data_IF_321544985297
#
_entry.id   IF_321544985297
#
_cell.length_a   1.000
_cell.length_b   1.000
_cell.length_c   1.000
_cell.angle_alpha   90.00
_cell.angle_beta   90.00
_cell.angle_gamma   90.00
#
_symmetry.space_group_name_H-M   'P 1'
#
loop_
_entity.id
_entity.type
_entity.pdbx_description
1 polymer ?
#
# COMPACT_ATOMS: atom_id res chain seq x y z
N UNK A 1 50.46 -3.17 -22.82
CA UNK A 1 50.33 -1.71 -23.33
C UNK A 1 50.98 -0.63 -24.03
N UNK A 2 52.06 -1.37 -23.74
CA UNK A 2 53.58 -0.90 -24.68
C UNK A 2 53.40 -1.26 -26.25
N UNK A 3 53.36 -2.39 -26.76
CA UNK A 3 53.19 -2.98 -27.66
C UNK A 3 52.56 -2.82 -28.62
N UNK A 4 51.51 -2.03 -28.57
CA UNK A 4 50.38 -1.36 -29.57
C UNK A 4 50.34 0.09 -29.83
N UNK A 5 51.46 0.85 -29.39
CA UNK A 5 51.53 1.98 -29.77
C UNK A 5 52.67 2.11 -30.42
N UNK A 6 53.51 1.06 -30.52
CA UNK A 6 54.50 1.07 -31.83
C UNK A 6 53.97 0.79 -33.34
N UNK A 7 53.06 0.07 -33.19
CA UNK A 7 52.82 -0.43 -34.38
C UNK A 7 51.69 0.44 -35.07
N UNK A 8 50.84 1.11 -34.39
CA UNK A 8 50.05 2.53 -35.03
C UNK A 8 51.21 3.53 -35.40
N UNK A 9 52.44 4.14 -35.03
CA UNK A 9 52.76 5.29 -35.04
C UNK A 9 54.08 4.86 -36.25
N UNK A 10 53.95 3.23 -36.56
CA UNK A 10 54.61 2.71 -38.04
C UNK A 10 53.96 3.27 -38.68
N UNK A 11 52.50 2.99 -39.20
CA UNK A 11 51.28 2.97 -39.94
C UNK A 11 50.97 4.54 -40.45
N UNK A 12 51.29 5.68 -39.69
CA UNK A 12 51.24 7.00 -39.67
C UNK A 12 52.26 7.82 -40.42
N UNK A 13 53.11 7.53 -40.79
CA UNK A 13 54.50 8.48 -40.91
C UNK A 13 54.43 8.12 -42.61
N UNK A 14 53.94 7.20 -42.98
CA UNK A 14 54.23 6.92 -44.75
C UNK A 14 53.49 6.85 -46.34
N UNK A 15 52.29 7.74 -45.79
CA UNK A 15 51.50 8.32 -46.95
C UNK A 15 50.41 9.38 -46.95
N UNK A 16 50.42 10.68 -47.19
CA UNK A 16 49.43 11.39 -46.55
C UNK A 16 47.90 10.87 -47.24
N UNK A 17 47.91 10.63 -48.42
CA UNK A 17 46.51 10.32 -48.87
C UNK A 17 45.66 9.22 -48.06
N UNK A 18 46.21 8.51 -47.35
CA UNK A 18 46.00 7.22 -46.92
C UNK A 18 45.50 7.74 -45.76
N UNK A 19 45.94 8.61 -45.07
CA UNK A 19 45.98 9.67 -43.55
C UNK A 19 44.37 10.05 -44.02
N UNK A 20 43.77 10.49 -44.80
CA UNK A 20 42.69 11.29 -45.04
C UNK A 20 41.09 10.21 -45.19
N UNK A 21 41.55 9.04 -45.34
CA UNK A 21 40.85 8.06 -45.64
C UNK A 21 41.01 7.12 -44.30
N UNK A 22 41.47 7.01 -43.28
CA UNK A 22 41.67 6.32 -42.25
C UNK A 22 41.07 6.88 -41.11
N UNK A 23 41.04 8.52 -41.35
CA UNK A 23 40.25 9.41 -40.60
C UNK A 23 38.93 9.58 -40.46
N UNK A 24 38.15 9.40 -42.32
CA UNK A 24 37.76 9.20 -42.29
C UNK A 24 36.48 7.97 -42.10
N UNK A 25 37.37 6.87 -41.90
CA UNK A 25 37.12 5.49 -41.73
C UNK A 25 36.89 5.84 -40.05
N UNK A 26 37.54 6.06 -39.21
CA UNK A 26 37.75 6.10 -38.31
C UNK A 26 36.67 7.26 -37.41
N UNK A 27 36.30 7.99 -38.13
CA UNK A 27 35.03 9.02 -37.70
C UNK A 27 33.23 8.40 -38.03
N UNK A 28 33.68 7.54 -38.86
CA UNK A 28 32.19 7.08 -39.57
C UNK A 28 32.31 5.34 -38.48
N UNK A 29 33.42 5.14 -38.23
CA UNK A 29 32.97 4.18 -36.75
C UNK A 29 32.58 4.53 -35.35
N UNK A 30 33.25 5.65 -35.25
CA UNK A 30 32.70 6.26 -33.85
C UNK A 30 31.43 7.43 -33.87
N UNK A 31 30.99 7.11 -35.27
CA UNK A 31 29.38 7.87 -35.47
C UNK A 31 28.36 6.67 -35.86
N UNK A 32 28.61 5.54 -35.84
CA UNK A 32 28.12 4.95 -35.67
C UNK A 32 27.73 3.61 -34.26
N UNK A 33 28.83 4.22 -32.94
CA UNK A 33 28.80 3.97 -31.71
C UNK A 33 27.68 4.38 -30.73
N UNK A 34 27.29 5.88 -31.31
CA UNK A 34 26.33 6.73 -30.59
C UNK A 34 24.61 6.64 -30.80
N UNK A 35 24.48 5.44 -31.60
CA UNK A 35 22.94 5.38 -32.18
C UNK A 35 23.01 4.02 -31.59
N UNK A 36 23.23 3.53 -30.25
CA UNK A 36 22.74 2.46 -29.36
C UNK A 36 22.38 2.60 -27.87
N UNK A 37 20.91 3.74 -27.65
CA UNK A 37 20.21 3.97 -27.14
C UNK A 37 19.33 2.17 -27.09
N UNK A 38 20.09 1.57 -26.49
CA UNK A 38 18.97 0.55 -26.44
C UNK A 38 18.49 0.57 -25.75
N UNK A 39 17.25 1.64 -25.30
CA UNK A 39 16.26 0.98 -24.50
C UNK A 39 16.41 -0.18 -24.02
N UNK A 40 16.26 -0.64 -23.00
CA UNK A 40 16.53 -2.07 -22.43
C UNK A 40 14.64 -1.99 -22.48
N UNK A 41 14.16 -2.92 -23.52
CA UNK A 41 12.83 -3.09 -23.52
C UNK A 41 12.63 -4.07 -22.17
N UNK A 42 12.57 -3.61 -20.68
CA UNK A 42 11.87 -4.15 -19.79
C UNK A 42 11.14 -5.43 -20.60
N UNK A 43 11.28 -6.64 -20.28
CA UNK A 43 10.79 -7.80 -20.54
C UNK A 43 9.11 -7.68 -19.20
N UNK A 44 8.33 -7.54 -20.65
CA UNK A 44 7.40 -7.47 -19.11
C UNK A 44 7.16 -8.90 -18.95
N UNK A 45 6.08 -8.45 -17.74
CA UNK A 45 6.07 -9.46 -16.75
C UNK A 45 4.57 -9.98 -16.43
N UNK A 46 3.87 -9.35 -16.38
CA UNK A 46 2.26 -9.64 -16.51
C UNK A 46 1.98 -10.08 -17.76
N UNK A 47 1.51 -11.45 -17.91
CA UNK A 47 0.98 -11.74 -19.47
C UNK A 47 -0.81 -12.26 -19.23
N UNK A 48 -1.52 -11.36 -20.08
CA UNK A 48 -2.90 -10.93 -19.88
C UNK A 48 -3.51 -12.27 -20.21
N UNK A 49 -3.16 -13.80 -20.99
CA UNK A 49 -3.80 -15.00 -20.72
C UNK A 49 -3.46 -15.58 -19.48
N UNK A 50 -2.48 -15.29 -18.82
CA UNK A 50 -2.82 -16.11 -16.63
C UNK A 50 -3.67 -15.05 -16.57
N UNK A 51 -4.13 -14.00 -16.45
CA UNK A 51 -4.97 -13.15 -15.43
C UNK A 51 -6.22 -13.20 -16.05
N UNK A 52 -6.66 -12.75 -17.29
CA UNK A 52 -7.53 -12.61 -18.08
C UNK A 52 -8.87 -13.94 -17.14
N UNK A 53 -8.89 -15.12 -17.23
CA UNK A 53 -9.68 -15.67 -16.87
C UNK A 53 -10.29 -15.19 -15.27
N UNK A 54 -9.65 -14.70 -14.76
CA UNK A 54 -9.87 -14.03 -13.26
C UNK A 54 -10.96 -12.48 -13.10
N UNK A 55 -10.19 -12.48 -14.31
CA UNK A 55 -11.67 -10.90 -14.59
C UNK A 55 -12.42 -10.75 -15.31
N UNK A 56 -13.45 -12.61 -15.77
CA UNK A 56 -14.59 -12.54 -16.15
C UNK A 56 -15.18 -13.30 -15.15
N UNK A 57 -15.77 -12.23 -14.09
CA UNK A 57 -16.43 -12.27 -13.03
C UNK A 57 -17.52 -12.93 -12.72
N UNK A 58 -17.98 -13.63 -11.96
CA UNK A 58 -19.52 -13.74 -11.88
C UNK A 58 -19.50 -13.90 -9.78
N UNK A 59 -20.16 -13.58 -9.38
CA UNK A 59 -20.56 -13.68 -7.97
C UNK A 59 -20.06 -14.62 -7.68
N UNK A 60 -19.12 -14.63 -6.40
CA UNK A 60 -18.05 -15.35 -6.06
C UNK A 60 -18.95 -16.64 -4.97
N UNK A 61 -18.74 -17.58 -4.65
CA UNK A 61 -18.75 -18.80 -3.26
C UNK A 61 -18.47 -17.90 -2.40
N UNK A 62 -17.60 -17.35 -2.18
CA UNK A 62 -17.63 -16.43 -0.57
C UNK A 62 -18.66 -15.34 -0.06
N UNK A 63 -18.98 -14.55 -1.15
CA UNK A 63 -19.92 -13.52 -1.20
C UNK A 63 -21.28 -14.35 -0.77
N UNK A 64 -21.98 -15.42 -1.76
CA UNK A 64 -23.03 -15.89 -2.29
C UNK A 64 -23.21 -16.61 -0.76
N UNK A 65 -22.07 -17.43 -0.36
CA UNK A 65 -22.30 -17.36 1.38
C UNK A 65 -22.54 -16.42 2.74
N UNK A 66 -21.71 -15.37 2.07
CA UNK A 66 -21.86 -14.34 3.65
C UNK A 66 -23.25 -13.96 3.17
N UNK A 67 -24.07 -13.71 2.06
CA UNK A 67 -25.09 -13.33 1.56
C UNK A 67 -26.36 -13.98 1.97
N UNK A 68 -25.81 -15.59 2.11
CA UNK A 68 -26.85 -16.42 2.72
C UNK A 68 -26.50 -16.89 4.32
N UNK A 69 -25.69 -16.96 4.94
CA UNK A 69 -25.72 -16.49 6.14
C UNK A 69 -26.14 -14.86 6.93
N UNK A 70 -26.14 -14.06 5.84
CA UNK A 70 -26.86 -12.72 6.26
C UNK A 70 -28.04 -13.15 6.65
N UNK A 71 -28.89 -13.28 5.56
CA UNK A 71 -30.28 -13.53 5.33
C UNK A 71 -30.91 -14.53 6.54
N UNK A 72 -30.29 -15.70 6.86
CA UNK A 72 -30.34 -16.78 7.37
C UNK A 72 -30.25 -16.24 9.11
N UNK A 73 -29.10 -15.56 9.03
CA UNK A 73 -29.46 -14.81 11.17
C UNK A 73 -30.21 -13.95 10.91
N UNK A 74 -30.56 -12.66 10.27
CA UNK A 74 -31.30 -12.23 10.30
C UNK A 74 -32.59 -12.15 10.78
N UNK A 75 -33.08 -13.24 9.47
CA UNK A 75 -34.53 -14.01 9.59
C UNK A 75 -34.44 -14.67 10.82
N UNK A 76 -33.29 -15.51 11.81
CA UNK A 76 -33.44 -15.76 13.16
C UNK A 76 -33.77 -14.85 14.06
N UNK A 77 -32.99 -13.74 14.06
CA UNK A 77 -32.92 -12.69 14.83
C UNK A 77 -34.69 -12.26 15.30
N UNK A 78 -34.95 -12.15 13.86
CA UNK A 78 -36.55 -11.19 13.61
C UNK A 78 -37.52 -12.25 14.40
N UNK A 79 -37.43 -13.81 14.26
CA UNK A 79 -38.01 -14.69 14.71
C UNK A 79 -38.33 -14.51 16.12
N UNK A 80 -36.90 -14.65 17.13
CA UNK A 80 -36.25 -14.57 17.95
C UNK A 80 -35.32 -13.08 19.08
N UNK A 81 -36.10 -12.00 18.88
CA UNK A 81 -35.29 -10.51 18.72
C UNK A 81 -34.36 -10.80 20.24
N UNK A 82 -34.39 -11.40 21.27
CA UNK A 82 -33.66 -11.43 22.19
C UNK A 82 -32.75 -12.73 22.24
N UNK A 83 -32.29 -13.50 21.25
CA UNK A 83 -31.29 -13.99 20.68
C UNK A 83 -30.08 -13.52 20.51
N UNK A 84 -29.49 -12.69 21.18
CA UNK A 84 -28.52 -11.51 21.09
C UNK A 84 -27.17 -12.23 20.51
N UNK A 85 -26.86 -13.58 20.83
CA UNK A 85 -25.73 -14.43 19.83
C UNK A 85 -25.93 -14.31 18.28
N UNK A 86 -27.11 -14.36 17.82
CA UNK A 86 -27.11 -13.61 16.13
C UNK A 86 -26.53 -12.72 15.93
N UNK A 87 -26.80 -11.49 16.34
CA UNK A 87 -26.40 -10.24 16.27
C UNK A 87 -24.45 -10.53 16.06
N UNK A 88 -23.49 -11.52 16.44
CA UNK A 88 -22.28 -11.43 16.52
C UNK A 88 -22.07 -12.36 14.82
N UNK A 89 -23.83 -13.57 14.53
CA UNK A 89 -23.23 -14.08 12.79
C UNK A 89 -23.59 -12.96 11.84
N UNK A 90 -24.42 -12.20 12.05
CA UNK A 90 -25.03 -11.29 11.51
C UNK A 90 -24.33 -9.75 11.14
N UNK A 91 -22.87 -9.80 12.35
CA UNK A 91 -21.82 -8.55 12.08
C UNK A 91 -20.81 -9.66 11.39
N UNK A 92 -20.61 -11.01 11.48
CA UNK A 92 -19.15 -11.55 10.64
C UNK A 92 -19.67 -11.89 9.39
N UNK A 93 -20.90 -11.80 9.00
CA UNK A 93 -21.92 -12.17 7.67
C UNK A 93 -21.17 -10.43 6.99
N UNK A 94 -21.88 -9.28 7.67
CA UNK A 94 -21.72 -8.48 6.90
C UNK A 94 -20.32 -7.57 6.85
N UNK A 95 -19.55 -8.10 8.18
CA UNK A 95 -17.86 -8.09 7.92
C UNK A 95 -17.30 -8.86 6.76
N UNK A 96 -17.90 -9.94 6.45
CA UNK A 96 -17.51 -10.75 5.16
C UNK A 96 -17.84 -9.91 3.56
N UNK A 97 -18.88 -9.40 3.87
CA UNK A 97 -19.86 -8.70 2.55
C UNK A 97 -18.55 -7.52 2.26
N UNK A 98 -18.22 -6.44 3.22
CA UNK A 98 -17.51 -5.57 3.47
C UNK A 98 -16.18 -5.67 2.48
N UNK A 99 -15.57 -7.29 2.75
CA UNK A 99 -14.34 -7.66 1.89
C UNK A 99 -14.30 -7.84 0.55
N UNK A 100 -15.50 -8.41 0.90
CA UNK A 100 -15.69 -9.22 -0.89
C UNK A 100 -16.42 -7.96 -1.99
N UNK A 101 -17.00 -7.04 -1.55
CA UNK A 101 -17.80 -5.94 -1.76
C UNK A 101 -17.44 -4.59 -2.13
N UNK A 102 -16.22 -4.53 -0.81
CA UNK A 102 -15.81 -3.03 -0.47
C UNK A 102 -16.63 -1.76 -0.29
N UNK A 103 -17.84 -2.73 -0.27
CA UNK A 103 -19.17 -1.62 0.44
C UNK A 103 -19.08 -0.73 1.59
N UNK A 104 -18.71 0.35 2.39
CA UNK A 104 -18.86 0.45 3.63
C UNK A 104 -19.99 0.55 4.39
N UNK A 105 -21.23 0.37 3.76
CA UNK A 105 -22.64 0.04 4.61
C UNK A 105 -22.49 -1.16 5.38
N UNK A 106 -21.99 -2.36 4.61
CA UNK A 106 -21.60 -3.36 5.32
C UNK A 106 -20.50 -3.03 6.88
N UNK A 107 -19.93 -2.66 6.66
CA UNK A 107 -18.96 -2.05 7.91
C UNK A 107 -19.83 -1.38 9.02
N UNK A 108 -20.86 -0.86 9.03
CA UNK A 108 -21.59 -0.01 9.82
C UNK A 108 -22.67 -0.85 9.93
N UNK A 109 -23.15 -1.56 9.35
CA UNK A 109 -24.53 -2.23 9.73
C UNK A 109 -23.27 -3.68 11.03
N UNK A 110 -22.53 -4.11 10.53
CA UNK A 110 -21.69 -4.85 11.47
C UNK A 110 -21.08 -4.01 12.85
N UNK A 111 -21.12 -3.03 12.71
CA UNK A 111 -20.54 -1.74 14.15
C UNK A 111 -21.78 -1.58 14.97
N UNK A 112 -22.83 -1.40 14.35
CA UNK A 112 -24.39 -1.61 15.05
C UNK A 112 -24.48 -3.12 15.30
N UNK A 113 -24.37 -3.98 15.07
CA UNK A 113 -24.57 -5.52 15.85
C UNK A 113 -23.48 -5.63 16.63
N UNK A 114 -21.98 -5.51 16.50
CA UNK A 114 -21.40 -5.31 17.71
C UNK A 114 -21.51 -4.47 19.06
N UNK A 115 -21.83 -3.20 18.46
CA UNK A 115 -22.37 -2.38 19.47
C UNK A 115 -23.59 -2.73 20.50
N UNK A 116 -24.83 -3.63 20.15
CA UNK A 116 -25.92 -4.22 20.64
C UNK A 116 -25.42 -5.18 21.23
N UNK A 117 -24.47 -5.87 21.11
CA UNK A 117 -24.34 -7.27 21.81
C UNK A 117 -22.91 -7.06 22.82
N UNK A 118 -22.15 -6.16 22.53
CA UNK A 118 -21.54 -5.55 23.99
C UNK A 118 -22.20 -4.74 24.74
N UNK A 119 -22.98 -3.80 24.70
CA UNK A 119 -24.54 -3.50 25.23
C UNK A 119 -24.99 -4.50 26.22
N UNK A 120 -25.09 -5.38 25.53
CA UNK A 120 -26.27 -6.78 26.30
C UNK A 120 -25.19 -7.30 27.15
N UNK A 121 -23.92 -7.43 26.67
CA UNK A 121 -22.84 -8.06 27.57
C UNK A 121 -22.20 -7.19 28.52
N UNK A 122 -22.56 -6.03 28.93
CA UNK A 122 -22.47 -4.76 29.50
C UNK A 122 -20.60 -4.50 29.38
N UNK A 123 -20.73 -4.73 28.32
CA UNK A 123 -19.07 -5.02 27.93
C UNK A 123 -18.05 -5.41 28.65
N UNK A 124 -18.46 -6.52 28.58
CA UNK A 124 -17.64 -7.45 29.92
C UNK A 124 -17.69 -8.96 29.40
N UNK A 125 -17.75 -9.17 27.91
CA UNK A 125 -17.06 -9.84 27.04
C UNK A 125 -15.50 -9.88 26.11
N UNK A 126 -14.82 -10.48 26.74
CA UNK A 126 -12.96 -9.80 25.75
C UNK A 126 -13.57 -10.28 24.35
N UNK A 127 -14.38 -11.45 23.85
CA UNK A 127 -14.29 -11.96 22.79
C UNK A 127 -15.04 -11.37 21.74
N UNK A 128 -16.42 -10.50 22.20
CA UNK A 128 -17.06 -9.33 21.53
C UNK A 128 -16.27 -7.97 21.64
N UNK A 129 -15.68 -7.69 22.74
CA UNK A 129 -14.60 -6.64 22.73
C UNK A 129 -13.79 -6.52 21.40
N UNK A 130 -13.08 -7.64 21.29
CA UNK A 130 -11.74 -7.72 20.37
C UNK A 130 -12.64 -7.62 18.88
N UNK A 131 -14.27 -8.06 18.96
CA UNK A 131 -14.66 -7.96 17.62
C UNK A 131 -15.32 -6.67 16.99
N UNK A 132 -15.35 -5.67 17.96
CA UNK A 132 -16.03 -4.20 18.11
C UNK A 132 -14.95 -3.67 17.72
N UNK A 133 -13.49 -4.15 17.93
CA UNK A 133 -12.26 -3.44 17.74
C UNK A 133 -11.71 -3.60 16.64
N UNK A 134 -11.62 -4.38 16.73
CA UNK A 134 -11.06 -4.97 15.00
C UNK A 134 -12.39 -4.57 13.42
N UNK A 135 -13.69 -4.22 14.17
CA UNK A 135 -14.33 -3.36 13.34
C UNK A 135 -14.07 -1.39 13.26
N UNK A 136 -13.51 -1.45 14.50
CA UNK A 136 -12.73 0.20 14.68
C UNK A 136 -11.53 0.19 13.66
N UNK A 137 -10.81 -1.08 14.23
CA UNK A 137 -9.61 -1.16 13.19
C UNK A 137 -9.53 -0.89 11.40
N UNK A 138 -10.65 -1.16 11.37
CA UNK A 138 -11.24 -1.23 10.05
C UNK A 138 -11.72 0.31 9.60
N UNK A 139 -12.29 0.83 10.07
CA UNK A 139 -12.44 1.83 10.10
C UNK A 139 -11.27 3.34 10.39
N UNK A 140 -10.31 2.65 10.79
CA UNK A 140 -9.07 3.58 11.08
C UNK A 140 -9.49 4.48 12.35
N UNK A 141 -10.54 3.64 13.15
CA UNK A 141 -10.75 4.43 14.31
C UNK A 141 -9.91 3.79 15.71
N UNK A 142 -8.42 3.83 15.66
CA UNK A 142 -7.59 3.00 16.22
C UNK A 142 -7.75 3.66 17.91
N UNK A 143 -7.83 4.62 18.05
CA UNK A 143 -8.26 5.32 19.50
C UNK A 143 -9.55 4.49 20.30
N UNK A 144 -10.85 4.53 19.72
CA UNK A 144 -12.04 4.03 20.06
C UNK A 144 -11.42 2.25 20.31
N UNK A 145 -10.73 1.31 19.54
CA UNK A 145 -10.47 0.34 19.48
C UNK A 145 -9.37 -0.33 20.36
N UNK A 146 -8.48 0.46 20.88
CA UNK A 146 -7.83 0.74 21.74
C UNK A 146 -8.83 0.40 23.40
N UNK A 147 -9.28 1.42 23.16
CA UNK A 147 -9.91 1.77 24.74
C UNK A 147 -10.68 0.19 24.41
N UNK A 148 -11.46 -0.65 23.83
CA UNK A 148 -12.25 -1.86 23.62
C UNK A 148 -10.94 -3.00 24.18
N UNK A 149 -9.69 -2.66 23.47
CA UNK A 149 -8.32 -3.93 23.62
C UNK A 149 -8.24 -3.45 25.01
N UNK A 150 -7.97 -2.52 25.62
CA UNK A 150 -7.55 -2.76 27.21
C UNK A 150 -8.65 -2.86 28.25
N UNK A 151 -9.80 -3.15 27.84
CA UNK A 151 -11.16 -4.18 28.54
C UNK A 151 -10.92 -5.22 28.50
N UNK A 152 -10.70 -5.86 27.41
CA UNK A 152 -10.57 -7.10 26.68
C UNK A 152 -9.29 -7.71 27.24
N UNK A 153 -8.24 -6.92 27.49
CA UNK A 153 -7.09 -7.42 28.39
C UNK A 153 -7.33 -7.47 29.81
N UNK A 154 -7.80 -6.37 30.70
CA UNK A 154 -8.13 -6.73 32.13
C UNK A 154 -9.16 -7.79 32.54
N UNK A 155 -10.02 -8.39 31.38
CA UNK A 155 -11.19 -9.29 31.63
C UNK A 155 -9.90 -10.66 31.16
N UNK A 156 -8.84 -10.40 30.58
CA UNK A 156 -7.80 -11.61 30.18
C UNK A 156 -8.67 -12.78 29.34
N UNK A 157 -10.00 -12.97 29.04
CA UNK A 157 -10.07 -14.04 27.81
C UNK A 157 -9.59 -14.41 26.73
N UNK A 158 -8.96 -15.27 26.40
CA UNK A 158 -7.69 -15.19 25.52
C UNK A 158 -6.99 -14.17 25.42
N UNK A 159 -6.50 -13.82 26.64
CA UNK A 159 -5.14 -12.79 26.89
C UNK A 159 -4.33 -12.32 25.24
N UNK A 160 -3.76 -13.74 24.55
CA UNK A 160 -2.89 -13.85 23.41
C UNK A 160 -3.56 -13.09 22.21
N UNK A 161 -4.41 -13.60 22.37
CA UNK A 161 -5.51 -12.57 21.10
C UNK A 161 -5.77 -11.40 20.73
N UNK A 162 -6.11 -10.63 22.46
CA UNK A 162 -6.08 -9.43 22.72
C UNK A 162 -4.87 -8.19 22.30
N UNK A 163 -3.51 -8.99 23.15
CA UNK A 163 -2.30 -8.40 23.00
C UNK A 163 -1.59 -8.52 21.47
N UNK A 164 -2.22 -9.31 20.55
CA UNK A 164 -1.72 -9.11 19.84
C UNK A 164 -2.53 -8.20 18.76
N UNK A 165 -3.60 -7.69 19.31
CA UNK A 165 -4.56 -6.75 18.67
C UNK A 165 -4.04 -5.33 19.26
N UNK A 166 -3.22 -5.33 20.34
CA UNK A 166 -2.77 -4.25 20.97
C UNK A 166 -1.43 -4.03 20.34
N UNK A 167 -0.40 -5.23 19.88
CA UNK A 167 0.58 -4.51 18.94
C UNK A 167 0.02 -3.60 17.67
N UNK A 168 -0.87 -4.33 16.89
CA UNK A 168 -1.18 -3.68 16.05
C UNK A 168 -2.00 -2.41 16.55
N UNK A 169 -2.75 -1.95 17.39
CA UNK A 169 -3.18 -0.71 17.27
C UNK A 169 -2.11 -0.01 18.28
N UNK A 170 -1.35 -0.51 18.43
CA UNK A 170 -0.22 0.55 19.15
C UNK A 170 0.73 0.97 18.20
N UNK A 171 1.06 0.07 16.96
CA UNK A 171 2.23 0.57 15.75
C UNK A 171 1.04 1.38 15.31
N UNK A 172 -0.37 1.28 14.95
CA UNK A 172 -1.05 2.43 13.97
C UNK A 172 -1.24 3.80 14.73
N UNK A 173 -1.23 3.79 15.87
CA UNK A 173 -1.18 5.21 17.37
C UNK A 173 0.20 5.82 16.70
N UNK A 174 1.55 5.32 16.68
CA UNK A 174 2.99 6.07 16.53
C UNK A 174 3.22 5.79 17.52
N UNK A 175 2.93 4.59 18.49
CA UNK A 175 3.32 4.12 20.02
C UNK A 175 4.26 3.00 20.08
N UNK A 176 5.20 3.12 19.10
CA UNK A 176 5.99 1.42 18.32
C UNK A 176 6.97 0.58 20.09
N UNK A 177 7.13 1.39 20.76
CA UNK A 177 7.73 1.38 21.88
C UNK A 177 6.95 0.30 22.74
N UNK A 178 5.55 0.63 23.04
CA UNK A 178 4.31 -0.46 23.45
C UNK A 178 3.89 -1.73 22.28
N UNK A 179 4.23 -1.20 21.16
CA UNK A 179 4.03 -2.28 20.18
C UNK A 179 5.15 -3.26 20.42
N UNK A 180 6.43 -3.16 20.26
CA UNK A 180 7.43 -3.66 20.73
C UNK A 180 7.56 -4.94 22.03
N UNK A 181 6.54 -4.09 23.05
CA UNK A 181 6.52 -4.83 24.34
C UNK A 181 5.47 -5.89 24.23
N UNK A 182 4.48 -5.27 23.85
CA UNK A 182 3.64 -6.59 23.05
C UNK A 182 3.97 -7.66 22.36
N UNK A 183 4.53 -7.24 21.03
CA UNK A 183 5.26 -8.44 19.93
C UNK A 183 6.23 -9.27 20.99
N UNK A 184 6.69 -9.07 22.39
CA UNK A 184 7.71 -9.70 22.84
C UNK A 184 6.83 -11.20 23.50
N UNK A 185 5.81 -10.26 24.38
CA UNK A 185 4.67 -10.79 25.36
C UNK A 185 3.89 -12.35 24.57
N UNK A 186 3.97 -11.83 23.12
CA UNK A 186 3.43 -12.59 22.35
C UNK A 186 4.19 -13.39 21.66
N UNK A 187 5.53 -13.73 21.68
CA UNK A 187 6.38 -14.41 20.84
C UNK A 187 6.10 -15.62 21.07
N UNK A 188 6.44 -16.25 19.29
CA UNK A 188 5.56 -17.41 19.41
C UNK A 188 6.07 -17.92 17.69
N UNK A 189 7.03 -18.31 17.44
CA UNK A 189 7.60 -18.55 16.14
C UNK A 189 6.79 -19.84 15.41
N UNK A 190 5.72 -20.86 15.64
CA UNK A 190 5.02 -20.90 15.50
C UNK A 190 3.76 -21.28 15.22
N UNK A 191 3.48 -19.66 15.66
CA UNK A 191 2.44 -19.73 14.99
C UNK A 191 2.40 -18.60 14.14
N UNK A 192 1.55 -18.47 13.08
CA UNK A 192 1.21 -17.90 11.76
C UNK A 192 0.98 -16.36 12.27
N UNK A 193 -0.05 -15.98 13.39
CA UNK A 193 -0.52 -14.75 13.74
C UNK A 193 0.87 -13.75 14.14
N UNK A 194 2.06 -14.32 14.65
CA UNK A 194 3.24 -13.90 15.65
C UNK A 194 3.76 -13.46 14.59
N UNK A 195 4.60 -14.53 13.31
CA UNK A 195 5.04 -14.23 12.07
C UNK A 195 5.00 -13.22 11.43
N UNK A 196 3.63 -12.89 11.21
CA UNK A 196 2.77 -11.73 10.41
C UNK A 196 3.48 -10.26 11.27
N UNK A 197 3.22 -10.60 12.57
CA UNK A 197 3.50 -9.29 13.30
C UNK A 197 4.77 -9.01 13.53
N UNK A 198 5.85 -10.20 13.17
CA UNK A 198 6.87 -9.87 13.63
C UNK A 198 7.72 -9.37 11.75
N UNK A 199 7.02 -9.74 10.80
CA UNK A 199 7.21 -9.17 9.25
C UNK A 199 6.67 -8.02 9.71
N UNK A 200 5.27 -7.68 10.13
CA UNK A 200 4.68 -5.70 10.15
C UNK A 200 6.22 -5.25 10.70
N UNK A 201 6.28 -5.85 11.95
CA UNK A 201 7.54 -5.09 12.91
C UNK A 201 8.68 -4.51 12.08
N UNK A 202 9.52 -5.63 11.02
CA UNK A 202 10.41 -5.11 10.74
C UNK A 202 10.47 -4.27 9.57
N UNK A 203 9.42 -4.48 8.75
CA UNK A 203 8.65 -3.37 7.73
C UNK A 203 9.02 -2.29 8.23
N UNK A 204 8.36 -1.99 9.37
CA UNK A 204 7.54 -0.61 9.92
C UNK A 204 9.41 0.11 10.37
N UNK A 205 10.36 -0.72 11.00
CA UNK A 205 11.96 -0.49 11.03
C UNK A 205 12.67 -0.14 9.86
N UNK A 206 12.36 -0.50 8.62
CA UNK A 206 12.63 -0.48 7.14
C UNK A 206 13.69 -1.42 6.85
N UNK A 207 13.61 -2.61 7.91
CA UNK A 207 14.03 -4.05 7.51
C UNK A 207 13.17 -4.81 6.74
N UNK A 208 13.10 -4.58 5.38
CA UNK A 208 12.48 -5.13 4.24
C UNK A 208 12.77 -6.79 3.84
N UNK A 209 13.98 -6.74 4.41
CA UNK A 209 14.61 -8.21 3.83
C UNK A 209 14.08 -9.80 4.88
N UNK A 210 13.86 -8.94 6.55
CA UNK A 210 13.61 -9.31 7.03
C UNK A 210 12.07 -9.85 7.33
N UNK A 211 11.53 -8.58 6.83
CA UNK A 211 9.91 -8.52 6.54
C UNK A 211 9.60 -9.78 5.81
N UNK A 212 10.17 -9.77 4.61
CA UNK A 212 10.30 -10.89 3.42
C UNK A 212 10.10 -12.09 3.90
N UNK A 213 11.76 -12.10 4.82
CA UNK A 213 11.67 -14.04 5.52
C UNK A 213 11.05 -14.15 6.76
N UNK A 214 10.11 -13.29 7.78
CA UNK A 214 9.08 -13.98 7.86
C UNK A 214 7.65 -14.03 7.65
N UNK A 215 7.31 -13.01 6.74
CA UNK A 215 6.01 -13.17 5.92
C UNK A 215 6.17 -14.96 4.58
N UNK A 216 7.44 -15.13 4.27
CA UNK A 216 7.76 -16.38 3.76
C UNK A 216 7.21 -17.67 4.70
N UNK A 217 7.97 -17.47 6.09
CA UNK A 217 7.69 -18.57 7.41
C UNK A 217 6.12 -18.56 7.35
N UNK A 218 5.73 -17.48 7.20
CA UNK A 218 3.83 -17.60 7.88
C UNK A 218 3.25 -18.00 6.71
N UNK A 219 3.45 -17.47 5.34
CA UNK A 219 3.36 -18.34 4.09
C UNK A 219 3.15 -20.01 4.06
N UNK A 220 4.11 -20.43 4.18
CA UNK A 220 4.72 -21.64 4.76
C UNK A 220 3.54 -21.73 5.91
N UNK A 221 3.72 -21.32 7.05
CA UNK A 221 2.25 -22.01 7.84
C UNK A 221 1.13 -22.36 7.69
N UNK A 222 0.36 -21.38 6.38
CA UNK A 222 -0.69 -21.04 5.71
C UNK A 222 -0.78 -22.34 4.89
N UNK A 223 0.37 -22.84 3.76
CA UNK A 223 0.32 -23.68 3.32
C UNK A 223 0.12 -25.12 3.59
N UNK A 224 1.14 -25.01 4.87
CA UNK A 224 1.22 -26.59 5.68
C UNK A 224 -0.29 -26.87 6.66
N UNK A 225 -1.12 -25.76 6.99
CA UNK A 225 -2.42 -25.96 7.50
C UNK A 225 -3.21 -25.98 6.82
N UNK A 226 -3.26 -25.65 5.50
CA UNK A 226 -4.17 -25.80 3.90
C UNK A 226 -5.07 -25.03 4.05
N UNK A 227 -4.91 -24.21 5.01
CA UNK A 227 -6.30 -22.91 5.29
C UNK A 227 -5.71 -21.85 4.28
N UNK A 228 -7.54 -21.82 3.32
CA UNK A 228 -7.31 -20.93 2.38
C UNK A 228 -7.49 -19.40 2.34
N UNK A 229 -8.21 -18.95 3.37
CA UNK A 229 -8.07 -17.27 3.40
C UNK A 229 -6.57 -17.04 4.46
N UNK A 230 -5.68 -17.80 5.09
CA UNK A 230 -4.59 -17.40 5.34
C UNK A 230 -3.46 -17.40 4.10
N UNK A 231 -3.94 -18.30 3.25
CA UNK A 231 -2.92 -18.72 1.43
C UNK A 231 -2.79 -17.41 1.34
N UNK A 232 -4.35 -17.00 0.99
CA UNK A 232 -4.80 -15.89 -0.02
C UNK A 232 -4.10 -14.64 0.38
N UNK A 233 -4.20 -14.29 1.26
CA UNK A 233 -4.35 -12.75 2.25
C UNK A 233 -2.38 -13.21 2.40
N UNK A 234 -1.73 -14.14 3.12
CA UNK A 234 -0.14 -14.45 2.83
C UNK A 234 0.48 -14.25 1.13
N UNK A 235 -0.03 -14.97 0.59
CA UNK A 235 0.94 -14.36 -1.04
C UNK A 235 -0.13 -13.37 -1.28
N UNK A 236 -0.87 -12.39 -1.14
CA UNK A 236 -0.98 -10.72 -1.20
C UNK A 236 0.34 -10.13 -0.70
N UNK A 237 -0.17 -10.45 0.66
CA UNK A 237 1.19 -9.30 1.54
C UNK A 237 2.73 -9.85 0.93
N UNK A 238 2.79 -11.09 0.63
CA UNK A 238 4.31 -11.54 0.44
C UNK A 238 4.39 -11.05 -1.33
N UNK A 239 3.68 -10.81 -1.63
CA UNK A 239 3.82 -10.14 -3.20
C UNK A 239 3.83 -9.21 -3.29
N UNK A 240 3.39 -7.72 -2.31
CA UNK A 240 3.40 -6.37 -2.36
C UNK A 240 5.24 -6.52 -1.73
N UNK A 241 5.80 -7.15 -0.85
CA UNK A 241 6.82 -7.54 -0.16
C UNK A 241 7.68 -7.47 -1.43
N UNK A 242 7.80 -8.55 -2.31
CA UNK A 242 8.73 -8.97 -3.52
C UNK A 242 8.63 -8.00 -4.56
N UNK A 243 7.11 -7.05 -4.67
CA UNK A 243 7.30 -5.94 -5.48
C UNK A 243 8.49 -4.82 -4.93
N UNK A 244 8.05 -4.29 -3.48
CA UNK A 244 9.07 -3.29 -2.98
C UNK A 244 10.69 -3.82 -3.19
N UNK A 245 10.67 -5.73 -2.93
CA UNK A 245 11.76 -5.94 -3.36
C UNK A 245 12.88 -5.80 -4.59
N UNK A 246 12.19 -5.11 -5.88
CA UNK A 246 12.00 -5.27 -7.14
C UNK A 246 12.52 -7.10 -7.51
N UNK A 247 11.42 -8.05 -7.04
CA UNK A 247 11.27 -9.26 -7.34
C UNK A 247 10.24 -9.25 -7.82
N UNK A 248 9.34 -8.68 -9.06
CA UNK A 248 8.23 -8.25 -9.80
C UNK A 248 7.64 -9.43 -10.40
N UNK A 249 8.99 -10.45 -10.95
CA UNK A 249 8.27 -12.03 -11.24
C UNK A 249 7.38 -12.69 -10.76
N UNK A 250 7.99 -12.39 -8.81
CA UNK A 250 7.48 -13.33 -8.14
C UNK A 250 6.48 -12.88 -7.16
N UNK A 251 6.52 -11.61 -6.97
CA UNK A 251 4.81 -10.73 -6.78
C UNK A 251 3.95 -11.47 -7.81
N UNK A 252 4.25 -11.05 -9.04
CA UNK A 252 3.21 -11.44 -10.27
C UNK A 252 2.74 -12.81 -9.44
N UNK A 253 3.23 -13.66 -9.61
CA UNK A 253 3.16 -15.15 -9.43
C UNK A 253 2.46 -15.42 -8.42
N UNK A 254 2.82 -14.81 -6.99
CA UNK A 254 2.09 -14.68 -6.04
C UNK A 254 0.46 -14.33 -5.98
N UNK A 255 0.39 -12.98 -6.64
CA UNK A 255 -0.79 -12.47 -7.10
C UNK A 255 -1.66 -13.52 -7.67
N UNK A 256 -1.37 -14.58 -9.12
CA UNK A 256 -1.92 -15.43 -9.60
C UNK A 256 -2.56 -16.80 -8.03
N UNK A 257 -1.47 -16.69 -7.55
CA UNK A 257 -2.04 -18.52 -6.44
C UNK A 257 -2.51 -17.25 -5.78
N UNK A 258 -2.62 -16.06 -5.19
CA UNK A 258 -4.25 -15.76 -4.39
C UNK A 258 -5.29 -16.00 -5.32
N UNK A 259 -5.09 -15.83 -6.51
CA UNK A 259 -6.78 -15.56 -7.73
C UNK A 259 -7.11 -16.88 -8.06
N UNK A 260 -6.13 -18.00 -8.19
CA UNK A 260 -5.98 -19.32 -7.92
C UNK A 260 -7.31 -20.05 -6.93
N UNK A 261 -6.79 -19.10 -5.47
CA UNK A 261 -7.59 -19.30 -4.36
C UNK A 261 -8.86 -18.66 -4.91
N UNK A 262 -8.85 -17.54 -4.58
CA UNK A 262 -10.13 -16.65 -4.90
C UNK A 262 -9.80 -15.77 -6.12
N UNK A 263 -10.80 -15.80 -7.12
CA UNK A 263 -10.83 -15.50 -8.28
C UNK A 263 -11.39 -14.13 -8.13
N UNK A 264 -12.14 -13.98 -7.12
CA UNK A 264 -12.56 -12.18 -6.95
C UNK A 264 -11.88 -11.34 -5.98
N UNK A 265 -10.38 -12.27 -5.78
CA UNK A 265 -9.55 -11.51 -4.88
C UNK A 265 -9.16 -10.05 -5.12
N UNK A 266 -10.14 -8.53 -5.18
CA UNK A 266 -9.86 -7.77 -5.96
C UNK A 266 -8.47 -6.65 -5.12
N UNK A 267 -7.95 -6.92 -4.19
CA UNK A 267 -6.35 -6.84 -3.59
C UNK A 267 -5.78 -6.99 -4.82
N UNK A 268 -5.30 -8.57 -4.94
CA UNK A 268 -4.99 -9.40 -5.81
C UNK A 268 -4.99 -8.46 -7.62
N UNK A 269 -5.92 -8.74 -7.74
CA UNK A 269 -6.42 -7.94 -9.36
C UNK A 269 -5.31 -6.68 -9.42
N UNK A 270 -5.93 -5.60 -8.46
CA UNK A 270 -5.14 -4.49 -8.24
C UNK A 270 -3.68 -4.53 -8.46
N UNK A 271 -3.22 -5.58 -7.48
CA UNK A 271 -2.11 -5.88 -7.64
C UNK A 271 -0.92 -6.05 -8.94
N UNK A 272 -1.69 -6.84 -9.59
CA UNK A 272 -1.34 -7.35 -10.98
C UNK A 272 -1.91 -5.79 -12.14
N UNK A 273 -2.68 -4.82 -11.81
CA UNK A 273 -2.59 -3.73 -12.33
C UNK A 273 -1.65 -2.86 -12.20
N UNK A 274 -1.11 -2.84 -10.88
CA UNK A 274 0.25 -1.96 -10.71
C UNK A 274 1.33 -2.56 -11.24
N UNK A 275 1.66 -3.59 -11.26
CA UNK A 275 2.50 -4.36 -12.30
C UNK A 275 2.30 -3.95 -13.70
N UNK A 276 1.12 -4.00 -14.11
CA UNK A 276 1.05 -3.82 -15.57
C UNK A 276 1.29 -2.19 -15.82
N UNK A 277 1.01 -1.06 -15.01
CA UNK A 277 1.55 -0.11 -15.23
C UNK A 277 2.40 0.34 -14.74
N UNK A 278 3.05 -0.22 -12.94
CA UNK A 278 4.82 0.34 -13.15
C UNK A 278 5.52 -0.05 -13.59
N UNK A 279 6.04 -1.45 -13.77
CA UNK A 279 6.63 -2.06 -14.34
C UNK A 279 6.33 -2.28 -16.00
N UNK A 280 5.44 -3.04 -16.18
CA UNK A 280 5.27 -3.49 -17.62
C UNK A 280 5.08 -2.30 -18.36
N UNK A 281 4.71 -0.70 -18.17
CA UNK A 281 4.36 0.50 -18.73
C UNK A 281 3.14 0.60 -19.62
N UNK A 282 2.26 -0.29 -19.50
CA UNK A 282 0.87 -0.53 -20.21
C UNK A 282 -0.50 -0.12 -19.60
N UNK A 283 -0.24 1.78 -19.64
CA UNK A 283 -0.98 2.30 -18.64
C UNK A 283 -2.75 1.71 -19.37
N UNK A 284 -2.79 1.55 -20.66
CA UNK A 284 -4.30 1.39 -21.18
C UNK A 284 -4.70 -0.37 -20.52
N UNK A 285 -3.65 -1.42 -20.57
CA UNK A 285 -3.91 -2.57 -19.54
C UNK A 285 -4.13 -2.18 -18.45
N UNK A 286 -3.95 -1.46 -17.62
CA UNK A 286 -4.04 -1.35 -16.17
C UNK A 286 -5.11 -0.73 -15.89
N UNK A 287 -5.67 0.42 -16.19
CA UNK A 287 -6.96 0.87 -16.48
C UNK A 287 -8.22 -0.20 -16.89
N UNK A 288 -8.28 -1.42 -17.59
CA UNK A 288 -9.13 -2.08 -18.45
C UNK A 288 -9.17 -3.18 -16.90
N UNK A 289 -7.65 -3.39 -16.63
CA UNK A 289 -8.51 -3.63 -15.29
C UNK A 289 -8.76 -3.44 -14.15
N UNK A 290 -8.67 -2.12 -13.96
CA UNK A 290 -9.40 -1.38 -12.66
C UNK A 290 -10.92 -0.40 -13.16
N UNK A 291 -10.90 -0.55 -14.01
CA UNK A 291 -12.43 -0.75 -14.84
C UNK A 291 -13.41 -1.87 -14.69
N UNK A 292 -12.82 -3.09 -14.91
CA UNK A 292 -13.59 -4.31 -14.41
C UNK A 292 -13.57 -4.29 -12.74
N UNK A 293 -12.83 -4.18 -12.04
CA UNK A 293 -12.67 -4.44 -10.27
C UNK A 293 -13.59 -3.24 -10.01
N UNK A 294 -13.76 -2.00 -10.43
CA UNK A 294 -14.39 -0.92 -9.40
C UNK A 294 -15.79 -0.95 -10.09
N UNK A 295 -15.99 -1.82 -11.35
CA UNK A 295 -17.39 -2.38 -11.35
C UNK A 295 -17.96 -3.66 -10.16
N UNK A 296 -17.64 -4.22 -9.59
CA UNK A 296 -17.45 -5.46 -8.77
C UNK A 296 -17.11 -5.21 -7.10
N UNK A 297 -16.28 -4.00 -6.80
CA UNK A 297 -15.45 -4.10 -6.01
C UNK A 297 -15.70 -2.34 -5.27
N UNK A 298 -16.41 -1.88 -4.40
CA UNK A 298 -16.66 -0.57 -4.13
C UNK A 298 -15.69 0.21 -3.02
N UNK A 299 -14.48 -0.08 -3.54
CA UNK A 299 -13.52 0.58 -3.06
C UNK A 299 -13.13 2.28 -3.73
N UNK A 300 -13.08 3.51 -2.92
CA UNK A 300 -12.68 5.11 -3.78
C UNK A 300 -11.31 4.73 -4.26
N UNK A 301 -10.45 4.06 -3.63
CA UNK A 301 -9.21 4.21 -4.14
C UNK A 301 -8.77 3.93 -5.39
N UNK A 302 -9.84 3.01 -6.01
CA UNK A 302 -9.31 2.72 -7.42
C UNK A 302 -9.40 3.96 -8.48
N UNK A 303 -10.40 5.02 -8.04
CA UNK A 303 -10.27 6.33 -8.83
C UNK A 303 -8.87 7.39 -8.45
N UNK A 304 -8.19 6.80 -7.50
CA UNK A 304 -7.31 7.87 -7.12
C UNK A 304 -5.91 6.73 -8.08
N UNK A 305 -5.83 5.91 -8.46
CA UNK A 305 -5.01 5.34 -9.39
C UNK A 305 -5.57 5.22 -10.62
N UNK A 306 -7.07 5.40 -11.21
CA UNK A 306 -6.88 6.08 -12.38
C UNK A 306 -6.65 7.03 -12.65
N UNK A 307 -7.35 8.28 -12.01
CA UNK A 307 -6.66 9.54 -11.30
C UNK A 307 -5.07 9.41 -12.17
N UNK A 308 -3.94 8.83 -11.45
CA UNK A 308 -2.64 9.29 -11.46
C UNK A 308 -2.48 8.23 -12.97
N UNK A 309 -2.66 7.12 -13.61
CA UNK A 309 -2.78 6.79 -14.57
C UNK A 309 -2.76 7.87 -15.70
N UNK A 310 -4.01 8.47 -16.01
CA UNK A 310 -4.17 9.24 -16.64
C UNK A 310 -3.87 10.58 -16.67
N UNK A 311 -3.19 10.96 -15.82
CA UNK A 311 -1.95 12.02 -15.75
C UNK A 311 -0.72 11.44 -16.41
N UNK A 312 -0.40 10.43 -16.09
CA UNK A 312 0.84 9.57 -16.91
C UNK A 312 0.88 9.61 -18.01
N UNK A 313 -0.66 9.44 -18.85
CA UNK A 313 -0.92 9.27 -20.07
C UNK A 313 -1.38 10.89 -20.88
N UNK A 314 -0.69 11.83 -19.84
CA UNK A 314 -1.24 13.46 -19.95
C UNK A 314 -2.56 13.40 -20.47
N UNK A 315 -4.14 13.03 -20.20
CA UNK A 315 -5.07 13.14 -20.24
C UNK A 315 -6.11 13.81 -18.72
N UNK A 316 -6.12 14.97 -18.89
CA UNK A 316 -6.30 15.35 -17.74
C UNK A 316 -7.47 15.78 -17.07
N UNK A 317 -8.28 15.81 -18.66
CA UNK A 317 -9.83 15.63 -18.60
C UNK A 317 -10.36 14.38 -17.60
N UNK A 318 -9.43 13.71 -17.88
CA UNK A 318 -9.97 11.81 -17.00
C UNK A 318 -9.23 11.83 -15.59
N UNK A 319 -8.50 12.56 -15.55
CA UNK A 319 -7.46 12.50 -13.96
C UNK A 319 -8.76 13.45 -13.28
N UNK A 320 -9.01 14.56 -13.81
CA UNK A 320 -10.53 15.59 -12.93
C UNK A 320 -11.94 14.58 -12.41
N UNK A 321 -11.87 13.98 -13.81
CA UNK A 321 -13.16 13.05 -13.65
C UNK A 321 -13.06 11.97 -12.76
N UNK A 322 -11.72 11.24 -12.54
CA UNK A 322 -11.72 10.17 -11.48
C UNK A 322 -11.81 10.93 -10.34
N UNK A 323 -10.75 12.15 -9.94
CA UNK A 323 -10.74 12.79 -8.95
C UNK A 323 -12.63 13.25 -8.20
N UNK A 324 -13.01 13.28 -9.10
CA UNK A 324 -14.56 14.46 -8.73
C UNK A 324 -15.25 12.88 -8.47
N UNK A 325 -15.41 11.76 -9.10
CA UNK A 325 -15.66 10.79 -8.49
C UNK A 325 -15.33 9.94 -7.31
N UNK A 326 -13.87 9.87 -7.02
CA UNK A 326 -13.46 9.62 -5.71
C UNK A 326 -13.95 10.82 -4.76
N UNK A 327 -14.17 12.00 -4.50
CA UNK A 327 -14.30 12.85 -3.95
C UNK A 327 -15.64 12.70 -3.67
N UNK A 328 -16.69 12.33 -4.57
CA UNK A 328 -18.28 12.11 -4.63
C UNK A 328 -17.90 11.34 -3.34
N UNK A 329 -17.39 9.67 -3.53
CA UNK A 329 -17.58 8.90 -3.08
C UNK A 329 -16.83 8.98 -1.66
N UNK A 330 -16.24 9.88 -1.20
CA UNK A 330 -15.50 9.78 0.32
C UNK A 330 -16.55 10.62 0.70
N UNK A 331 -17.69 11.72 0.54
CA UNK A 331 -18.67 12.48 1.19
C UNK A 331 -19.31 11.80 1.42
N UNK A 332 -19.13 10.43 1.86
CA UNK A 332 -20.50 9.75 2.45
C UNK A 332 -19.30 9.61 4.35
N UNK A 333 -20.49 10.10 5.13
CA UNK A 333 -19.56 10.28 6.71
C UNK A 333 -19.24 8.83 7.02
N UNK A 334 -20.07 7.89 6.42
CA UNK A 334 -19.54 6.49 7.09
C UNK A 334 -18.05 6.44 7.06
N UNK A 335 -17.62 6.71 5.85
CA UNK A 335 -16.19 6.63 6.09
C UNK A 335 -15.11 7.10 7.24
N UNK A 336 -15.80 8.02 7.93
CA UNK A 336 -15.25 8.76 8.87
C UNK A 336 -13.78 9.62 8.37
N UNK A 337 -12.49 8.81 9.55
CA UNK A 337 -11.29 9.51 9.19
C UNK A 337 -10.45 8.58 7.92
N UNK A 338 -11.21 7.52 7.29
CA UNK A 338 -10.41 6.44 6.62
C UNK A 338 -9.50 7.53 5.57
N UNK A 339 -9.97 8.37 5.22
CA UNK A 339 -9.72 9.20 3.90
C UNK A 339 -9.06 10.46 4.09
N UNK A 340 -8.72 11.03 5.58
CA UNK A 340 -8.38 12.22 5.88
C UNK A 340 -6.83 12.28 5.26
N UNK A 341 -6.24 11.43 4.80
CA UNK A 341 -4.62 11.59 4.45
C UNK A 341 -4.53 12.04 3.31
N UNK A 342 -5.59 11.01 2.55
CA UNK A 342 -5.46 11.30 0.32
C UNK A 342 -6.31 12.32 0.75
N UNK A 343 -7.08 13.04 1.22
CA UNK A 343 -8.16 14.02 1.01
C UNK A 343 -7.01 15.65 1.42
N UNK A 344 -5.93 15.31 2.35
CA UNK A 344 -5.19 16.21 2.77
C UNK A 344 -3.45 16.47 1.33
N UNK A 345 -3.72 15.65 0.95
CA UNK A 345 -2.53 15.36 0.08
C UNK A 345 -3.28 15.74 -1.17
N UNK A 346 -4.73 15.52 -1.97
CA UNK A 346 -5.17 16.35 -3.05
C UNK A 346 -5.77 17.33 -2.86
N UNK A 347 -5.85 18.00 -1.70
CA UNK A 347 -6.49 19.66 -1.25
C UNK A 347 -4.99 19.98 -1.23
N UNK A 348 -3.72 19.68 -1.19
CA UNK A 348 -2.25 20.13 -1.56
C UNK A 348 -1.61 20.31 -2.88
N UNK A 349 -2.36 19.18 -3.42
CA UNK A 349 -1.86 18.75 -4.76
C UNK A 349 -2.28 19.33 -5.55
N UNK A 350 -3.44 18.87 -6.13
CA UNK A 350 -4.27 19.07 -7.12
C UNK A 350 -5.13 20.24 -7.05
N UNK A 351 -5.61 20.72 -5.86
CA UNK A 351 -6.71 21.50 -5.54
C UNK A 351 -5.41 23.43 -5.22
N UNK A 352 -4.31 23.11 -4.52
CA UNK A 352 -3.54 23.93 -3.93
C UNK A 352 -4.48 25.16 -2.65
N UNK A 353 -5.52 24.07 -2.35
CA UNK A 353 -6.65 24.42 -1.04
C UNK A 353 -5.87 24.20 0.19
N UNK A 354 -4.83 25.19 0.85
CA UNK A 354 -3.98 24.93 1.96
C UNK A 354 -4.89 24.74 2.89
N UNK A 355 -6.11 25.76 2.68
CA UNK A 355 -6.65 25.44 4.24
C UNK A 355 -7.64 24.22 4.77
N UNK A 356 -8.23 23.76 3.88
CA UNK A 356 -8.82 22.45 3.31
C UNK A 356 -7.79 21.22 4.00
N UNK A 357 -6.79 21.38 3.30
CA UNK A 357 -5.84 20.69 3.81
C UNK A 357 -5.61 20.49 4.54
N UNK A 358 -4.92 21.67 5.36
CA UNK A 358 -4.53 21.87 7.21
C UNK A 358 -5.54 20.86 8.08
N UNK A 359 -6.75 21.71 7.73
CA UNK A 359 -8.00 20.88 8.45
C UNK A 359 -8.13 19.08 8.22
N UNK A 360 -7.45 18.56 7.44
CA UNK A 360 -7.28 17.31 6.99
C UNK A 360 -6.17 16.56 8.32
N UNK A 361 -5.60 17.37 7.54
CA UNK A 361 -3.64 17.13 8.76
C UNK A 361 -4.04 17.03 10.00
N UNK A 362 -4.84 18.27 10.48
CA UNK A 362 -5.14 18.19 11.71
C UNK A 362 -6.02 17.52 12.55
N UNK A 363 -6.76 16.81 11.60
CA UNK A 363 -7.56 15.81 12.22
C UNK A 363 -7.31 14.72 12.31
N UNK A 364 -6.07 14.18 11.02
CA UNK A 364 -5.19 12.98 10.95
C UNK A 364 -4.57 12.71 12.14
N UNK A 365 -3.85 13.84 12.61
CA UNK A 365 -2.70 13.95 13.73
C UNK A 365 -3.40 13.90 15.14
N UNK A 366 -4.78 14.24 15.03
CA UNK A 366 -5.55 14.15 16.24
C UNK A 366 -6.09 12.52 16.62
N UNK A 367 -6.45 11.64 15.17
CA UNK A 367 -6.67 10.58 14.90
C UNK A 367 -5.63 9.89 15.57
N UNK A 368 -4.08 9.77 14.80
CA UNK A 368 -3.27 9.21 15.08
C UNK A 368 -1.72 10.21 14.80
N UNK A 369 -0.90 9.91 16.00
CA UNK A 369 0.24 11.16 15.51
C UNK A 369 1.35 10.14 15.15
N UNK A 370 1.58 9.68 14.12
CA UNK A 370 2.82 8.92 13.46
C UNK A 370 3.68 9.86 12.34
N UNK A 371 4.65 9.14 11.92
CA UNK A 371 5.48 9.96 11.02
C UNK A 371 4.58 10.54 10.07
N UNK A 372 3.89 9.23 9.28
CA UNK A 372 3.14 9.93 8.57
C UNK A 372 2.18 11.07 8.25
N UNK A 373 1.80 10.44 9.47
CA UNK A 373 0.60 12.51 9.93
C UNK A 373 1.57 13.78 9.85
N UNK A 374 2.82 13.25 10.10
CA UNK A 374 3.59 14.56 10.20
C UNK A 374 4.50 14.99 8.77
N UNK A 375 4.37 14.02 8.09
CA UNK A 375 5.18 13.98 6.94
C UNK A 375 4.13 15.04 6.29
N UNK A 376 2.24 14.67 6.56
CA UNK A 376 1.96 15.72 5.55
C UNK A 376 1.78 17.19 6.04
N UNK A 377 1.89 17.71 7.34
CA UNK A 377 2.37 18.38 8.03
C UNK A 377 3.70 19.43 7.29
N UNK A 378 4.65 19.13 7.33
CA UNK A 378 5.76 19.00 6.61
C UNK A 378 5.52 19.13 5.34
N UNK A 379 4.68 18.76 4.55
CA UNK A 379 4.44 18.81 3.41
C UNK A 379 3.50 20.02 3.02
N UNK A 380 2.61 20.63 3.96
CA UNK A 380 1.65 21.89 4.03
C UNK A 380 2.83 22.87 4.07
N UNK A 381 3.47 22.83 4.87
CA UNK A 381 4.61 23.86 5.21
C UNK A 381 5.54 24.08 4.08
N UNK A 382 5.99 23.06 3.30
CA UNK A 382 6.71 22.55 1.73
C UNK A 382 6.04 23.42 0.71
N UNK A 383 4.44 23.43 0.47
CA UNK A 383 3.47 23.74 -0.25
C UNK A 383 3.75 25.02 -0.18
N UNK A 384 3.78 25.83 1.10
CA UNK A 384 3.08 27.04 1.45
C UNK A 384 4.43 27.85 1.60
N UNK A 385 5.56 27.26 1.31
CA UNK A 385 6.99 27.93 0.69
C UNK A 385 7.86 28.50 2.51
N UNK A 386 7.22 27.94 3.22
CA UNK A 386 7.79 27.96 4.66
C UNK A 386 8.68 26.84 4.82
N UNK A 387 9.42 26.68 4.31
CA UNK A 387 10.81 25.63 3.68
C UNK A 387 11.22 25.35 5.79
N UNK A 388 11.41 26.42 6.27
CA UNK A 388 12.11 25.97 7.70
C UNK A 388 11.14 25.53 8.81
N UNK A 389 10.14 26.22 8.84
CA UNK A 389 9.05 25.33 9.40
C UNK A 389 8.90 23.48 8.79
N UNK A 390 9.10 23.50 7.68
CA UNK A 390 8.67 22.20 7.08
C UNK A 390 10.20 21.53 7.89
N UNK A 391 11.31 21.92 7.46
CA UNK A 391 12.40 21.21 7.76
C UNK A 391 12.40 20.90 9.64
N UNK A 392 11.91 22.06 9.96
CA UNK A 392 11.83 21.38 11.59
C UNK A 392 11.11 20.10 12.53
N UNK A 393 9.21 20.01 11.24
CA UNK A 393 8.49 19.28 11.41
C UNK A 393 9.37 17.46 11.00
N UNK A 394 9.65 17.79 9.96
CA UNK A 394 10.56 16.33 9.50
C UNK A 394 11.46 16.22 10.61
N UNK A 395 12.45 16.89 10.77
CA UNK A 395 13.95 16.30 11.65
C UNK A 395 12.94 16.43 13.24
N UNK A 396 11.92 16.89 13.63
CA UNK A 396 11.13 16.25 15.22
C UNK A 396 10.65 15.14 14.66
N UNK A 397 9.98 14.70 13.74
CA UNK A 397 8.90 13.70 13.47
C UNK A 397 8.98 12.76 12.83
N UNK A 398 9.95 12.90 11.95
CA UNK A 398 9.81 12.27 10.56
C UNK A 398 11.04 11.45 10.57
N UNK A 399 12.09 12.11 10.19
CA UNK A 399 13.41 11.52 9.96
C UNK A 399 14.09 9.93 11.10
N UNK A 400 14.63 9.22 10.18
CA UNK A 400 14.53 8.33 10.62
C UNK A 400 13.44 7.48 11.87
N UNK A 401 12.40 7.52 11.42
CA UNK A 401 10.84 7.20 12.51
C UNK A 401 10.19 6.54 11.09
N UNK A 402 10.36 6.53 9.75
CA UNK A 402 10.19 5.89 9.02
C UNK A 402 10.59 5.89 8.05
N UNK A 403 10.65 5.10 6.42
CA UNK A 403 11.21 4.28 5.49
C UNK A 403 10.29 4.45 4.09
N UNK A 404 9.11 4.81 4.58
CA UNK A 404 8.11 4.88 3.28
C UNK A 404 8.57 5.97 1.91
N UNK A 405 8.90 5.00 0.78
CA UNK A 405 9.58 5.82 -0.31
C UNK A 405 9.19 7.15 -0.26
N UNK A 406 7.56 7.77 -0.57
CA UNK A 406 6.89 8.69 -0.29
C UNK A 406 7.73 9.96 0.55
N UNK A 407 7.73 9.39 1.18
CA UNK A 407 7.81 10.50 2.77
C UNK A 407 9.43 10.73 2.38
N UNK A 408 10.31 9.92 2.15
CA UNK A 408 11.73 10.27 1.85
C UNK A 408 12.11 11.38 0.51
N UNK A 409 11.28 10.81 0.26
CA UNK A 409 11.09 11.79 -1.53
C UNK A 409 10.57 13.48 -0.96
N UNK A 410 9.99 13.72 -0.05
CA UNK A 410 9.17 14.82 0.54
C UNK A 410 10.51 15.06 1.47
N UNK A 411 10.90 14.50 2.31
CA UNK A 411 12.05 14.72 2.84
C UNK A 411 13.27 15.13 2.39
N UNK A 412 13.61 14.70 0.84
CA UNK A 412 15.10 14.91 0.11
C UNK A 412 14.13 16.56 -0.86
N UNK A 413 13.00 16.23 -0.97
CA UNK A 413 12.37 18.02 -0.98
C UNK A 413 12.60 19.05 -0.43
N UNK A 414 12.48 18.78 0.79
CA UNK A 414 12.28 19.79 1.71
C UNK A 414 13.81 20.13 2.29
N UNK A 415 14.76 19.02 2.36
CA UNK A 415 16.09 19.52 2.27
C UNK A 415 16.91 20.37 1.45
N UNK A 416 16.51 19.99 -0.10
CA UNK A 416 16.97 20.84 -1.22
C UNK A 416 16.37 22.13 -1.11
N UNK A 417 15.09 22.49 -1.03
CA UNK A 417 15.05 24.18 -0.62
C UNK A 417 15.31 24.36 0.96
N UNK A 418 16.04 24.08 1.78
CA UNK A 418 17.03 24.44 2.46
C UNK A 418 18.48 24.11 2.24
N UNK A 419 18.82 24.10 1.11
CA UNK A 419 20.44 23.99 0.65
C UNK A 419 20.97 22.96 1.46
N UNK A 420 20.64 21.91 1.73
CA UNK A 420 21.00 20.63 2.19
C UNK A 420 21.31 19.81 1.24
N UNK A 421 21.77 20.02 0.09
CA UNK A 421 21.99 19.41 -0.79
C UNK A 421 21.69 17.84 -1.00
N UNK A 422 23.53 17.64 -0.26
CA UNK A 422 23.77 16.28 -0.39
C UNK A 422 22.97 15.51 0.31
N UNK A 423 21.93 15.69 1.75
CA UNK A 423 21.20 14.84 2.21
C UNK A 423 20.26 14.35 1.11
N UNK A 424 19.32 15.50 0.49
CA UNK A 424 18.86 15.35 -0.63
C UNK A 424 19.21 13.91 -2.14
N UNK A 425 20.65 14.39 -2.45
CA UNK A 425 21.23 13.45 -3.44
C UNK A 425 21.06 12.56 -2.60
N UNK A 426 20.99 11.77 -1.90
CA UNK A 426 21.90 10.65 -1.08
C UNK A 426 20.13 9.78 -0.82
N UNK A 427 19.37 10.76 -0.91
CA UNK A 427 17.66 10.19 -0.89
C UNK A 427 17.25 10.09 -2.22
N UNK A 428 18.04 10.74 -2.86
CA UNK A 428 17.38 10.92 -4.19
C UNK A 428 18.22 9.33 -5.21
N UNK A 429 19.43 8.85 -4.56
CA UNK A 429 19.96 7.09 -5.41
C UNK A 429 19.12 6.31 -4.17
N UNK A 430 18.70 6.35 -3.34
CA UNK A 430 18.11 5.42 -3.01
C UNK A 430 16.32 5.66 -3.20
N UNK A 431 16.13 6.20 -3.28
CA UNK A 431 14.60 6.71 -4.11
C UNK A 431 14.42 6.17 -5.51
N UNK A 432 15.80 5.95 -6.41
CA UNK A 432 15.29 5.36 -7.88
C UNK A 432 15.86 3.64 -7.61
N UNK A 433 15.47 2.96 -6.62
CA UNK A 433 15.20 1.66 -6.39
C UNK A 433 14.23 1.41 -5.65
N UNK A 434 13.26 2.49 -5.21
CA UNK A 434 11.99 2.53 -5.41
C UNK A 434 10.67 2.66 -6.39
N UNK A 435 11.52 2.78 -7.57
CA UNK A 435 10.75 3.11 -8.70
C UNK A 435 10.06 2.52 -9.02
N UNK A 436 9.83 0.89 -8.78
CA UNK A 436 8.16 0.49 -8.91
C UNK A 436 7.04 0.30 -7.99
N UNK A 437 7.91 0.54 -6.51
CA UNK A 437 6.47 1.29 -5.51
C UNK A 437 6.06 2.69 -5.88
N UNK A 438 7.02 3.79 -6.09
CA UNK A 438 6.51 5.08 -6.52
C UNK A 438 5.69 5.23 -7.70
N UNK A 439 5.90 4.04 -8.58
CA UNK A 439 5.18 4.53 -10.05
C UNK A 439 5.84 5.68 -10.89
N UNK A 440 5.52 5.10 -12.26
CA UNK A 440 6.38 6.17 -13.12
C UNK A 440 6.07 8.16 -12.95
N UNK A 441 5.19 8.12 -12.64
CA UNK A 441 4.82 9.55 -12.16
C UNK A 441 5.89 10.12 -11.28
N UNK A 442 6.25 9.53 -10.20
CA UNK A 442 6.79 10.31 -9.20
C UNK A 442 8.29 9.37 -9.47
N UNK A 443 8.79 8.74 -10.61
CA UNK A 443 10.24 8.36 -10.75
C UNK A 443 10.36 9.75 -11.31
N UNK A 444 9.75 10.17 -12.58
CA UNK A 444 10.15 11.43 -12.96
C UNK A 444 10.09 12.72 -12.05
N UNK A 445 9.82 12.89 -11.00
CA UNK A 445 9.83 13.46 -9.91
C UNK A 445 11.24 13.52 -9.24
N UNK A 446 11.53 12.33 -9.02
CA UNK A 446 12.53 11.79 -8.13
C UNK A 446 13.32 12.28 -9.46
N UNK A 447 14.00 12.20 -10.42
CA UNK A 447 14.54 12.47 -11.45
C UNK A 447 14.78 13.99 -11.27
N UNK A 448 14.28 15.06 -10.88
CA UNK A 448 14.52 16.45 -10.87
C UNK A 448 14.74 16.86 -9.82
N UNK A 449 14.94 15.93 -8.75
CA UNK A 449 15.56 16.37 -7.33
C UNK A 449 17.00 16.75 -7.61
#
# INVERSE_FOLDING_TARGET
>A
MLKSNQFLNKLLTKNPSKMKTIKIIICAILSSTILSCTTSKTTKVANQEEYNKYLQSTTTTSESLAQKELDFWQKKLNNQPTQYPYLSKIAKANSLLFSEKGNISYLIEAEEKLLKINQKTNYNKASHLRSLARNYISQHRFKESLELLKKAEVNGENLNATQKMLFDVYLELGEPEKASEYLAEIENYADFDYLIRVSKWHDYKGDLSSAIRFMEKAMKKAEEANNKDLKAWSYTNLADFYGHNGQIKDSYKLYLKALELDNSNAYAKKGIAWIVYSHDKNPDEALRILDIISNEHSSPDYYLLKAEIAEFKNNLTIKESNIEVYLSAVKNSSYGVMYNQHLAKLYLEEFNDTSSALSYIEKEIESRSTPQSYDLLAWYYYKNKDFKKALEVINTYVVDKTFEPEIQYHIAEIYKANGINDKAMALKEELLDSSFELGPLMTEKILNI
#
